data_IF_235938477475
#
_entry.id   IF_235938477475
#
_cell.length_a   1.000
_cell.length_b   1.000
_cell.length_c   1.000
_cell.angle_alpha   90.00
_cell.angle_beta   90.00
_cell.angle_gamma   90.00
#
_symmetry.space_group_name_H-M   'P 1'
#
loop_
_entity.id
_entity.type
_entity.pdbx_description
1 polymer ?
#
# COMPACT_ATOMS: atom_id res chain seq x y z
N UNK A 1 -17.14 -4.48 15.79
CA UNK A 1 -15.25 -4.53 15.54
C UNK A 1 -15.33 -5.76 15.00
N UNK A 2 -14.59 -6.21 13.70
CA UNK A 2 -13.99 -7.14 13.16
C UNK A 2 -12.88 -7.84 14.19
N UNK A 3 -12.36 -9.09 14.08
CA UNK A 3 -11.84 -9.56 14.88
C UNK A 3 -10.58 -9.99 12.87
N UNK A 4 -9.30 -9.39 13.35
CA UNK A 4 -8.70 -9.75 12.44
C UNK A 4 -7.74 -10.81 12.29
N UNK A 5 -7.78 -11.61 11.31
CA UNK A 5 -7.46 -13.17 10.73
C UNK A 5 -6.12 -13.34 11.32
N UNK A 6 -5.62 -11.81 11.31
CA UNK A 6 -3.30 -11.42 11.48
C UNK A 6 -3.34 -11.71 13.12
N UNK A 7 -2.57 -12.36 13.11
CA UNK A 7 -2.15 -13.40 14.40
C UNK A 7 -0.43 -12.45 14.87
N UNK A 8 -0.23 -12.31 15.93
CA UNK A 8 1.55 -12.48 16.58
C UNK A 8 2.17 -13.16 15.62
N UNK A 9 1.98 -14.47 15.27
CA UNK A 9 3.06 -14.95 14.65
C UNK A 9 3.16 -15.00 13.56
N UNK A 10 2.02 -14.09 12.36
CA UNK A 10 2.14 -13.40 11.08
C UNK A 10 3.28 -11.83 11.11
N UNK A 11 3.08 -11.46 11.95
CA UNK A 11 3.83 -10.33 12.54
C UNK A 11 5.12 -10.50 12.60
N UNK A 12 5.17 -11.42 13.37
CA UNK A 12 6.92 -11.69 13.25
C UNK A 12 7.65 -12.47 12.17
N UNK A 13 6.52 -12.81 11.00
CA UNK A 13 7.24 -13.35 9.59
C UNK A 13 7.42 -12.25 8.88
N UNK A 14 6.71 -10.82 9.30
CA UNK A 14 6.55 -9.46 8.32
C UNK A 14 7.57 -8.89 8.05
N UNK A 15 7.88 -8.23 6.94
CA UNK A 15 9.17 -7.32 6.64
C UNK A 15 9.42 -6.09 7.09
N UNK A 16 10.10 -5.32 7.38
CA UNK A 16 10.01 -4.14 7.24
C UNK A 16 10.28 -3.66 5.47
N UNK A 17 9.73 -2.80 5.22
CA UNK A 17 10.12 -2.06 3.70
C UNK A 17 11.17 -1.97 2.92
N UNK A 18 12.64 -1.67 3.99
CA UNK A 18 13.93 -2.09 3.87
C UNK A 18 14.02 -3.49 2.77
N UNK A 19 14.17 -4.23 4.11
CA UNK A 19 14.13 -5.72 4.23
C UNK A 19 13.53 -6.10 2.83
N UNK A 20 12.23 -5.84 2.38
CA UNK A 20 11.46 -6.27 1.12
C UNK A 20 12.34 -6.11 -0.03
N UNK A 21 12.93 -4.22 0.32
CA UNK A 21 13.83 -3.62 -1.12
C UNK A 21 15.02 -4.57 -1.58
N UNK A 22 15.71 -5.06 -0.14
CA UNK A 22 17.24 -6.16 -0.16
C UNK A 22 16.13 -7.32 -0.85
N UNK A 23 15.57 -8.02 -0.39
CA UNK A 23 15.16 -9.16 -1.14
C UNK A 23 14.55 -9.26 -2.88
N UNK A 24 13.94 -8.30 -3.34
CA UNK A 24 13.74 -7.69 -4.10
C UNK A 24 15.18 -7.75 -5.34
N UNK A 25 15.89 -6.97 -4.43
CA UNK A 25 16.98 -6.90 -5.53
C UNK A 25 17.86 -8.29 -5.22
N UNK A 26 17.98 -8.99 -4.46
CA UNK A 26 18.78 -10.25 -4.72
C UNK A 26 17.66 -11.29 -5.48
N UNK A 27 16.58 -11.27 -5.26
CA UNK A 27 15.83 -12.27 -6.23
C UNK A 27 15.79 -11.77 -7.96
N UNK A 28 16.22 -10.60 -8.16
CA UNK A 28 16.53 -9.89 -9.39
C UNK A 28 17.98 -10.49 -10.00
N UNK A 29 19.03 -10.60 -9.04
CA UNK A 29 20.13 -10.86 -8.93
C UNK A 29 20.18 -12.54 -9.43
N UNK A 30 19.43 -13.24 -8.79
CA UNK A 30 19.20 -14.73 -9.41
C UNK A 30 18.25 -14.94 -10.15
N UNK A 31 17.86 -14.00 -10.96
CA UNK A 31 16.75 -13.85 -12.12
C UNK A 31 15.07 -14.66 -11.71
N UNK A 32 14.56 -14.65 -10.29
CA UNK A 32 13.65 -14.69 -10.32
C UNK A 32 12.82 -13.12 -8.90
N UNK A 33 11.40 -13.54 -8.90
CA UNK A 33 10.69 -12.70 -8.67
C UNK A 33 10.20 -13.74 -7.28
N UNK A 34 9.34 -12.72 -6.58
CA UNK A 34 8.74 -13.33 -5.53
C UNK A 34 7.16 -14.05 -6.24
N UNK A 35 6.78 -15.35 -5.48
CA UNK A 35 5.81 -16.00 -5.97
C UNK A 35 6.31 -17.36 -6.43
N UNK A 36 5.60 -18.25 -7.36
CA UNK A 36 6.32 -19.57 -8.11
C UNK A 36 6.67 -19.49 -9.88
N UNK A 37 5.77 -18.07 -10.27
CA UNK A 37 6.16 -17.03 -11.60
C UNK A 37 7.71 -17.11 -11.85
N UNK A 38 8.76 -17.30 -12.39
CA UNK A 38 9.87 -16.73 -12.43
C UNK A 38 10.24 -16.74 -13.97
N UNK A 39 9.18 -16.58 -14.75
CA UNK A 39 9.14 -16.56 -16.18
C UNK A 39 10.48 -15.11 -16.83
N UNK A 40 10.77 -15.52 -17.89
CA UNK A 40 11.91 -14.42 -18.30
C UNK A 40 11.15 -12.82 -18.09
N UNK A 41 9.40 -12.97 -18.90
CA UNK A 41 8.33 -12.00 -18.84
C UNK A 41 8.67 -11.38 -17.64
N UNK A 42 8.10 -12.35 -16.03
CA UNK A 42 7.97 -12.41 -14.93
C UNK A 42 9.12 -10.72 -14.02
N UNK A 43 10.12 -11.43 -14.72
CA UNK A 43 10.94 -10.90 -13.97
C UNK A 43 11.64 -10.01 -14.37
N UNK A 44 11.82 -9.53 -15.82
CA UNK A 44 11.75 -8.14 -16.59
C UNK A 44 10.82 -6.94 -15.93
N UNK A 45 9.57 -7.65 -15.69
CA UNK A 45 7.72 -6.81 -15.26
C UNK A 45 8.91 -6.44 -13.82
N UNK A 46 9.44 -7.05 -13.31
CA UNK A 46 9.73 -7.33 -11.36
C UNK A 46 10.76 -6.01 -11.57
N UNK A 47 11.56 -6.38 -12.82
CA UNK A 47 12.92 -5.11 -12.51
C UNK A 47 12.17 -3.94 -13.13
N UNK A 48 11.32 -3.79 -14.14
CA UNK A 48 10.56 -2.59 -13.98
C UNK A 48 9.57 -2.05 -12.68
N UNK A 49 8.92 -3.15 -11.71
CA UNK A 49 8.77 -2.50 -10.67
C UNK A 49 9.64 -2.33 -10.34
N UNK A 50 10.94 -2.65 -9.70
CA UNK A 50 11.65 -2.02 -9.01
C UNK A 50 11.98 -0.62 -9.24
N UNK A 51 12.33 -0.37 -10.57
CA UNK A 51 12.64 0.84 -11.15
C UNK A 51 11.34 1.71 -10.70
N UNK A 52 9.88 1.70 -11.07
CA UNK A 52 8.89 2.43 -10.70
C UNK A 52 9.14 2.72 -9.20
N UNK A 53 9.30 1.95 -8.35
CA UNK A 53 9.53 1.70 -6.58
C UNK A 53 10.17 3.08 -6.44
N UNK A 54 11.63 2.84 -7.09
CA UNK A 54 12.98 4.11 -6.90
C UNK A 54 12.07 5.75 -7.46
N UNK A 55 11.59 6.10 -8.57
CA UNK A 55 11.20 6.52 -8.74
C UNK A 55 9.66 6.94 -7.85
N UNK A 56 8.77 6.45 -7.63
CA UNK A 56 8.05 6.82 -6.53
C UNK A 56 8.90 7.50 -4.75
N UNK A 57 9.39 6.73 -4.15
CA UNK A 57 11.09 7.23 -3.29
C UNK A 57 11.05 8.45 -3.40
N UNK A 58 11.58 8.45 -4.72
CA UNK A 58 12.61 9.98 -5.30
C UNK A 58 11.50 11.12 -5.32
N UNK A 59 10.22 10.89 -5.54
CA UNK A 59 9.05 11.63 -6.53
C UNK A 59 8.15 12.35 -5.81
N UNK A 60 7.90 11.25 -4.58
CA UNK A 60 6.57 11.51 -3.82
C UNK A 60 7.02 12.70 -2.71
N UNK A 61 6.20 13.71 -2.92
CA UNK A 61 6.64 14.87 -1.56
C UNK A 61 5.22 14.81 -0.85
N UNK A 62 5.05 14.77 0.29
CA UNK A 62 3.66 14.45 1.19
C UNK A 62 3.39 15.92 0.99
N UNK A 63 2.16 16.04 1.09
CA UNK A 63 1.58 17.42 1.02
C UNK A 63 1.05 17.70 2.62
N UNK A 64 1.47 18.99 3.07
CA UNK A 64 1.76 19.62 4.25
C UNK A 64 0.32 19.39 5.33
N UNK A 65 -1.11 19.59 4.60
CA UNK A 65 -2.31 19.12 5.28
C UNK A 65 -2.14 17.92 5.86
N UNK A 66 -1.53 16.86 5.37
CA UNK A 66 -1.38 15.47 5.17
C UNK A 66 -0.13 15.18 6.54
N UNK A 67 0.75 15.92 6.37
CA UNK A 67 1.61 15.68 7.28
C UNK A 67 0.99 16.05 8.67
N UNK A 68 0.13 17.09 8.60
CA UNK A 68 0.01 17.81 9.76
C UNK A 68 -0.84 16.52 10.69
N UNK A 69 -2.16 16.13 9.86
CA UNK A 69 -2.76 14.82 9.80
C UNK A 69 -1.89 14.21 10.58
N UNK A 70 -1.06 13.29 10.19
CA UNK A 70 0.11 12.34 10.35
C UNK A 70 0.53 12.41 11.88
N UNK A 71 1.08 13.90 12.21
CA UNK A 71 1.94 14.46 13.66
C UNK A 71 0.84 14.72 14.52
N UNK A 72 -0.54 14.39 14.38
CA UNK A 72 -1.84 14.72 15.12
C UNK A 72 -2.49 13.32 15.39
N UNK A 73 -2.07 12.30 14.82
CA UNK A 73 -2.49 10.97 15.29
C UNK A 73 -2.20 10.38 16.62
N UNK A 74 -3.46 9.85 17.38
CA UNK A 74 -2.88 9.64 19.12
C UNK A 74 -2.95 8.09 18.84
N UNK A 75 -3.46 7.26 17.92
CA UNK A 75 -3.64 5.64 17.90
C UNK A 75 -1.99 4.94 17.71
N UNK A 76 -1.74 4.38 18.49
CA UNK A 76 -0.76 3.79 17.86
C UNK A 76 -1.40 2.37 16.59
N UNK A 77 -0.29 2.42 15.81
CA UNK A 77 -0.99 1.59 14.22
C UNK A 77 -0.03 0.98 14.03
N UNK A 78 -0.36 -0.28 13.73
CA UNK A 78 0.41 -1.06 12.88
C UNK A 78 -0.14 -1.25 11.59
N UNK A 79 0.34 -0.85 10.34
CA UNK A 79 -0.51 -1.30 9.16
C UNK A 79 0.63 -2.28 8.19
N UNK A 80 -0.57 -3.59 7.94
CA UNK A 80 -0.29 -4.46 7.51
C UNK A 80 -0.55 -4.63 6.03
N UNK A 81 0.62 -4.56 4.69
CA UNK A 81 0.06 -4.91 3.58
C UNK A 81 1.14 -6.11 2.89
N UNK A 82 0.00 -6.55 2.63
CA UNK A 82 0.18 -7.95 1.64
C UNK A 82 0.18 -6.93 -0.02
N UNK A 83 1.74 -7.87 0.15
CA UNK A 83 2.02 -7.00 -1.40
C UNK A 83 3.12 -7.95 -2.15
N UNK A 84 3.69 -8.24 -3.75
CA UNK A 84 4.59 -8.74 -4.30
C UNK A 84 5.42 -8.35 -5.11
N UNK A 85 6.20 -8.59 -5.11
CA UNK A 85 7.67 -7.89 -5.97
C UNK A 85 7.11 -7.57 -7.94
N UNK A 86 5.97 -8.46 -8.15
CA UNK A 86 5.74 -8.58 -9.52
C UNK A 86 4.56 -7.65 -9.21
N UNK A 87 3.80 -6.75 -8.61
CA UNK A 87 2.89 -6.50 -8.90
C UNK A 87 3.16 -4.65 -8.96
N UNK A 88 2.39 -4.46 -10.19
CA UNK A 88 2.50 -3.23 -10.87
C UNK A 88 1.89 -2.05 -10.17
N UNK A 89 0.79 -2.47 -9.08
CA UNK A 89 0.09 -1.33 -8.29
C UNK A 89 0.84 -1.47 -7.41
N UNK A 90 1.50 -2.28 -6.45
CA UNK A 90 2.03 -1.93 -5.04
C UNK A 90 3.11 -1.47 -5.70
N UNK A 91 3.99 -1.31 -6.66
CA UNK A 91 5.65 -1.00 -6.77
C UNK A 91 4.98 0.51 -7.08
N UNK A 92 3.86 0.60 -7.37
CA UNK A 92 3.03 2.34 -7.74
C UNK A 92 3.13 3.15 -6.20
N UNK A 93 2.29 2.29 -5.06
CA UNK A 93 1.57 2.36 -3.98
C UNK A 93 2.32 2.89 -3.10
N UNK A 94 2.62 1.32 -3.10
CA UNK A 94 3.70 0.80 -1.45
C UNK A 94 4.74 1.87 -1.22
N UNK A 95 5.71 2.57 -1.75
CA UNK A 95 6.75 3.01 -0.96
C UNK A 95 5.67 4.67 -0.84
N UNK A 96 4.98 5.15 -1.45
CA UNK A 96 4.27 6.13 -1.06
C UNK A 96 3.51 6.09 0.33
N UNK A 97 2.47 4.61 0.83
CA UNK A 97 2.57 4.32 1.96
C UNK A 97 3.39 4.65 2.66
N UNK A 98 4.69 3.73 2.46
CA UNK A 98 5.53 4.03 3.75
C UNK A 98 6.04 5.31 3.79
N UNK A 99 6.21 6.03 3.19
CA UNK A 99 6.68 7.21 3.18
C UNK A 99 5.59 7.93 3.77
N UNK A 100 4.34 7.89 3.56
CA UNK A 100 2.87 8.52 4.65
C UNK A 100 2.88 8.69 6.13
N UNK A 101 3.38 6.91 6.44
CA UNK A 101 3.39 6.24 7.60
C UNK A 101 4.69 6.75 8.25
N UNK A 102 5.95 6.74 7.82
CA UNK A 102 7.01 7.65 7.94
C UNK A 102 7.09 8.72 8.75
N UNK A 103 6.11 9.77 8.51
CA UNK A 103 5.90 10.95 8.86
C UNK A 103 5.00 10.93 10.16
N UNK A 104 4.81 9.69 10.86
CA UNK A 104 3.95 9.88 12.35
C UNK A 104 4.96 9.08 12.84
N UNK A 105 5.07 9.16 13.97
CA UNK A 105 6.23 8.32 15.27
C UNK A 105 4.98 7.11 15.66
N UNK A 106 3.48 7.24 15.55
CA UNK A 106 2.75 6.09 16.06
C UNK A 106 2.61 5.23 15.11
N UNK A 107 2.78 4.98 13.79
CA UNK A 107 2.45 4.37 12.67
C UNK A 107 3.75 3.53 11.97
N UNK A 108 3.91 2.24 12.58
CA UNK A 108 4.70 1.17 11.77
C UNK A 108 4.17 0.54 10.71
N UNK A 109 4.67 0.18 9.54
CA UNK A 109 4.52 -0.47 8.47
C UNK A 109 5.23 -2.02 8.13
N UNK A 110 4.49 -2.80 8.13
CA UNK A 110 4.70 -4.43 8.29
C UNK A 110 4.16 -4.88 6.72
N UNK A 111 5.37 -6.15 6.29
CA UNK A 111 4.70 -6.43 5.05
C UNK A 111 4.59 -7.89 5.59
N UNK A 112 3.80 -8.56 4.14
CA UNK A 112 3.70 -9.57 3.37
C UNK A 112 3.98 -9.84 2.26
N UNK A 113 3.96 -11.13 2.19
CA UNK A 113 3.47 -11.99 0.83
C UNK A 113 2.45 -12.21 0.60
N UNK A 114 1.61 -12.06 -0.38
CA UNK A 114 0.39 -12.34 -0.90
C UNK A 114 0.39 -13.70 -0.57
N UNK A 115 1.01 -14.73 -1.85
CA UNK A 115 1.42 -15.69 -1.85
C UNK A 115 1.70 -16.59 -0.96
N UNK A 116 2.17 -15.97 -0.33
CA UNK A 116 2.78 -16.97 0.97
C UNK A 116 1.69 -16.53 2.65
N UNK A 117 0.09 -16.16 1.97
CA UNK A 117 -0.10 -15.75 3.48
C UNK A 117 -1.82 -15.91 2.68
N UNK A 118 -1.82 -17.03 2.21
CA UNK A 118 -3.73 -17.16 1.64
C UNK A 118 -4.87 -16.81 2.62
N UNK A 119 -4.30 -17.33 3.91
CA UNK A 119 -5.24 -17.10 5.08
C UNK A 119 -5.77 -15.87 5.65
N UNK A 120 -4.88 -15.39 5.53
CA UNK A 120 -5.06 -13.69 5.78
C UNK A 120 -5.82 -13.27 4.44
N UNK A 121 -5.05 -13.07 2.94
CA UNK A 121 -5.72 -12.42 1.79
C UNK A 121 -6.90 -12.77 1.51
N UNK A 122 -7.27 -14.06 1.64
CA UNK A 122 -8.52 -14.85 1.84
C UNK A 122 -9.71 -13.95 2.24
N UNK A 123 -9.70 -13.19 3.74
CA UNK A 123 -10.46 -12.54 4.70
C UNK A 123 -10.67 -11.34 4.06
N UNK A 124 -9.79 -9.98 2.96
CA UNK A 124 -9.80 -9.39 2.36
C UNK A 124 -9.90 -9.21 1.09
N UNK A 125 -10.60 -10.03 0.62
CA UNK A 125 -10.63 -9.92 -1.24
C UNK A 125 -11.36 -8.71 -1.20
N UNK A 126 -10.96 -8.55 -2.96
CA UNK A 126 -11.70 -6.48 -3.51
C UNK A 126 -12.21 -7.14 -4.49
N UNK A 127 -13.30 -7.04 -4.89
CA UNK A 127 -14.24 -7.43 -5.77
C UNK A 127 -13.95 -9.11 -6.06
N UNK A 128 -14.23 -9.67 -4.97
CA UNK A 128 -14.15 -11.39 -5.07
C UNK A 128 -12.85 -11.61 -5.71
N UNK A 129 -11.79 -10.56 -5.96
CA UNK A 129 -10.27 -10.95 -6.19
C UNK A 129 -9.12 -10.63 -4.80
N UNK A 130 -8.39 -11.43 -5.03
CA UNK A 130 -7.25 -10.88 -4.14
C UNK A 130 -5.70 -10.00 -4.76
N UNK A 131 -6.79 -8.45 -5.33
CA UNK A 131 -5.89 -7.96 -5.08
C UNK A 131 -5.07 -7.05 -4.30
N UNK A 132 -4.22 -7.01 -4.70
CA UNK A 132 -2.95 -5.65 -4.00
C UNK A 132 -1.99 -4.74 -4.66
N UNK A 133 -1.81 -3.43 -3.86
CA UNK A 133 -1.43 -3.86 -2.24
C UNK A 133 -2.72 -3.74 -1.29
N UNK A 134 -2.75 -4.48 -0.46
CA UNK A 134 -4.49 -4.99 0.34
C UNK A 134 -3.26 -4.37 1.78
N UNK A 135 -4.01 -3.03 2.16
CA UNK A 135 -3.78 -2.45 3.82
C UNK A 135 -4.45 -2.68 4.55
N UNK A 136 -4.29 -3.36 5.85
CA UNK A 136 -5.33 -3.86 7.14
C UNK A 136 -4.35 -2.72 8.07
N UNK A 137 -4.86 -1.96 8.70
CA UNK A 137 -4.76 -1.16 9.88
C UNK A 137 -5.09 -1.41 10.98
N UNK A 138 -4.20 -2.15 11.75
CA UNK A 138 -4.58 -2.64 13.48
C UNK A 138 -4.08 -1.70 13.96
N UNK A 139 -4.87 -1.53 15.18
CA UNK A 139 -4.66 -0.65 16.87
C UNK A 139 -3.29 -1.99 16.80
N UNK A 140 -2.28 -1.59 17.23
CA UNK A 140 -1.47 -1.96 17.74
C UNK A 140 -1.23 -2.33 19.28
N UNK A 141 -2.24 -2.11 20.04
CA UNK A 141 -2.29 -2.70 21.51
C UNK A 141 -3.19 -3.73 21.58
N UNK A 142 -4.45 -3.50 20.98
CA UNK A 142 -5.53 -4.31 20.88
C UNK A 142 -5.64 -5.45 19.84
N UNK A 143 -4.67 -5.44 18.25
CA UNK A 143 -5.10 -5.89 17.12
C UNK A 143 -6.37 -5.84 16.78
N UNK A 144 -7.34 -4.85 16.64
CA UNK A 144 -8.04 -4.75 16.52
C UNK A 144 -7.80 -3.82 14.97
N UNK A 145 -8.87 -4.67 13.82
CA UNK A 145 -8.84 -3.76 12.81
C UNK A 145 -9.15 -2.73 12.79
N UNK A 146 -8.89 -1.34 12.45
CA UNK A 146 -9.22 -0.36 12.41
C UNK A 146 -10.11 0.29 10.53
N UNK A 147 -9.55 -0.40 10.17
CA UNK A 147 -9.88 -0.16 8.50
C UNK A 147 -8.82 -1.18 7.61
N UNK A 148 -8.82 -0.87 6.04
CA UNK A 148 -8.14 -1.03 4.79
C UNK A 148 -8.33 -0.61 3.90
N UNK A 149 -7.18 -0.79 2.90
CA UNK A 149 -7.31 -0.25 1.90
C UNK A 149 -6.78 -0.69 0.81
N UNK A 150 -6.56 -0.73 -0.51
CA UNK A 150 -6.29 -0.91 -1.80
C UNK A 150 -7.49 -1.89 -2.54
N UNK A 151 -7.11 -1.61 -3.80
CA UNK A 151 -5.56 -1.86 -4.20
C UNK A 151 -4.97 -0.85 -4.96
N UNK A 152 -6.19 0.11 -5.01
CA UNK A 152 -5.36 1.61 -5.41
C UNK A 152 -6.11 2.57 -5.28
N UNK A 153 -6.16 4.11 -5.27
CA UNK A 153 -6.93 4.40 -5.17
C UNK A 153 -7.98 4.59 -6.25
N UNK A 154 -9.01 5.84 -5.88
CA UNK A 154 -10.40 5.48 -6.73
C UNK A 154 -10.52 5.75 -8.14
N UNK A 155 -9.52 6.78 -8.46
CA UNK A 155 -9.55 7.27 -9.56
C UNK A 155 -8.98 5.94 -10.73
N UNK A 156 -7.69 5.73 -10.10
CA UNK A 156 -6.86 4.30 -10.28
C UNK A 156 -7.73 3.25 -11.17
N UNK A 157 -8.45 2.94 -9.84
CA UNK A 157 -9.50 1.45 -9.37
C UNK A 157 -10.60 1.71 -10.48
N UNK A 158 -11.21 3.19 -11.05
CA UNK A 158 -12.01 3.16 -11.55
C UNK A 158 -11.93 2.98 -13.51
N UNK A 159 -10.71 3.76 -13.34
CA UNK A 159 -9.38 3.70 -14.83
C UNK A 159 -9.54 1.82 -15.21
N UNK A 160 -9.07 1.32 -13.66
CA UNK A 160 -8.98 -0.06 -14.12
C UNK A 160 -10.50 -0.95 -14.71
N UNK A 161 -11.61 -0.56 -13.81
CA UNK A 161 -12.39 -1.03 -14.09
C UNK A 161 -12.99 -0.79 -15.36
N UNK A 162 -13.06 0.30 -15.93
CA UNK A 162 -13.30 0.74 -17.15
C UNK A 162 -12.45 -0.06 -18.41
N UNK A 163 -11.05 -0.26 -17.93
CA UNK A 163 -10.38 -0.49 -19.30
C UNK A 163 -10.62 -2.21 -19.29
N UNK A 164 -11.30 -2.84 -18.24
CA UNK A 164 -12.04 -4.05 -17.84
C UNK A 164 -13.04 -4.69 -18.52
N UNK A 165 -13.91 -3.30 -18.47
CA UNK A 165 -14.96 -3.56 -19.09
C UNK A 165 -15.22 -3.46 -20.88
N UNK A 166 -13.96 -3.37 -21.11
CA UNK A 166 -13.66 -3.15 -22.42
C UNK A 166 -13.16 -4.03 -23.20
N UNK A 167 -12.67 -5.00 -22.59
CA UNK A 167 -11.38 -6.00 -22.90
C UNK A 167 -10.04 -5.83 -23.63
N UNK A 168 -9.80 -4.60 -23.08
CA UNK A 168 -8.41 -3.91 -23.49
C UNK A 168 -7.24 -5.04 -23.51
N UNK A 169 -6.19 -5.03 -24.11
CA UNK A 169 -5.09 -6.00 -23.94
C UNK A 169 -4.27 -5.10 -22.64
N UNK A 170 -3.86 -6.42 -22.16
CA UNK A 170 -3.39 -5.98 -20.54
C UNK A 170 -1.93 -4.94 -20.71
N UNK A 171 -1.23 -5.15 -22.05
CA UNK A 171 -0.35 -4.21 -22.22
C UNK A 171 -0.07 -3.13 -21.98
N UNK A 172 -1.47 -2.77 -23.16
CA UNK A 172 -2.04 -1.31 -23.57
C UNK A 172 -2.21 -0.66 -21.96
N UNK A 173 -3.23 -1.62 -21.31
CA UNK A 173 -3.92 -1.14 -20.01
C UNK A 173 -2.98 -0.85 -19.26
N UNK A 174 -1.91 -1.54 -19.04
CA UNK A 174 -1.00 -1.45 -18.08
C UNK A 174 0.11 -0.09 -18.49
N UNK A 175 0.29 0.41 -19.32
CA UNK A 175 0.98 1.22 -20.03
C UNK A 175 0.04 2.71 -19.61
N UNK A 176 -1.15 2.85 -19.87
CA UNK A 176 -2.24 3.83 -19.24
C UNK A 176 -2.07 3.86 -18.06
N UNK A 177 -2.51 2.87 -16.92
CA UNK A 177 -2.91 3.00 -15.57
C UNK A 177 -1.18 3.36 -15.02
N UNK A 178 -0.15 3.20 -15.37
CA UNK A 178 1.17 3.18 -14.98
C UNK A 178 1.13 4.73 -15.71
N UNK A 179 1.10 5.32 -16.56
CA UNK A 179 1.18 6.67 -17.23
C UNK A 179 0.03 7.43 -16.25
N UNK A 180 -1.09 7.09 -15.71
CA UNK A 180 -2.01 7.97 -14.77
C UNK A 180 -0.88 7.88 -13.19
N UNK A 181 -0.25 6.69 -12.70
CA UNK A 181 0.01 6.80 -11.80
C UNK A 181 1.95 7.90 -12.09
N UNK A 182 2.16 8.20 -12.67
CA UNK A 182 3.22 8.57 -13.15
C UNK A 182 3.11 10.54 -13.30
N UNK A 183 1.79 10.93 -13.58
CA UNK A 183 0.62 12.12 -13.77
C UNK A 183 0.35 12.02 -12.07
N UNK A 184 -0.78 11.43 -11.77
CA UNK A 184 -0.65 11.41 -10.63
C UNK A 184 0.15 11.94 -9.15
N UNK A 185 1.52 11.20 -9.28
CA UNK A 185 2.51 11.27 -8.47
C UNK A 185 2.15 11.36 -6.63
N UNK A 186 0.84 10.11 -6.36
CA UNK A 186 0.76 10.20 -5.06
C UNK A 186 -0.38 10.98 -4.48
N UNK A 187 -1.08 11.88 -5.36
CA UNK A 187 -1.88 12.56 -4.44
C UNK A 187 -3.17 12.18 -4.56
N UNK A 188 -3.63 11.01 -5.37
CA UNK A 188 -5.03 11.01 -5.04
C UNK A 188 -5.09 9.58 -3.66
N UNK A 189 -3.62 9.25 -3.49
CA UNK A 189 -3.54 8.38 -2.56
C UNK A 189 -3.29 9.11 -1.27
N UNK A 190 -2.63 10.31 -1.21
CA UNK A 190 -2.34 11.11 0.03
C UNK A 190 -3.95 11.58 0.16
N UNK A 191 -4.57 12.08 -0.81
CA UNK A 191 -6.02 12.72 -0.41
C UNK A 191 -6.93 11.57 0.28
N UNK A 192 -6.74 10.36 -0.27
CA UNK A 192 -7.95 9.23 0.29
C UNK A 192 -7.24 8.51 1.94
N UNK A 193 -6.03 8.93 2.27
CA UNK A 193 -5.39 8.98 3.46
C UNK A 193 -5.51 9.89 4.51
N UNK A 194 -5.79 11.20 4.02
CA UNK A 194 -6.34 12.22 5.14
C UNK A 194 -7.64 11.93 5.39
N UNK A 195 -8.61 11.20 4.77
CA UNK A 195 -10.04 10.80 5.72
C UNK A 195 -9.86 9.37 5.96
N UNK A 196 -8.92 8.49 5.72
CA UNK A 196 -8.69 7.66 6.71
C UNK A 196 -8.20 7.79 7.71
N UNK A 197 -7.14 8.73 7.91
CA UNK A 197 -6.49 8.50 9.29
C UNK A 197 -7.85 9.13 10.23
N UNK A 198 -8.53 10.18 9.30
CA UNK A 198 -9.82 10.71 10.23
C UNK A 198 -10.90 9.60 10.98
N UNK A 199 -10.91 8.32 10.54
CA UNK A 199 -11.34 7.19 10.44
C UNK A 199 -10.66 6.26 11.76
N UNK A 200 -9.40 6.15 11.54
CA UNK A 200 -8.23 5.28 11.97
C UNK A 200 -7.72 5.51 13.04
N UNK A 201 -7.98 7.01 13.71
CA UNK A 201 -7.53 7.84 15.00
C UNK A 201 -8.41 8.54 15.64
N UNK A 202 -8.06 8.80 16.86
CA UNK A 202 -8.15 10.18 17.25
C UNK A 202 -7.03 11.10 16.69
N UNK A 203 -7.60 11.91 16.65
CA UNK A 203 -6.59 13.08 16.15
C UNK A 203 -6.90 14.52 17.43
N UNK A 204 -5.20 14.94 17.76
CA UNK A 204 -5.09 15.80 18.75
C UNK A 204 -4.81 16.98 17.88
N UNK A 205 -6.05 18.28 17.95
CA UNK A 205 -5.45 19.62 17.13
C UNK A 205 -4.07 20.37 18.33
N UNK A 206 -3.16 20.68 17.37
CA UNK A 206 -1.79 21.20 17.73
C UNK A 206 -2.55 22.27 18.93
N UNK A 207 -2.21 23.09 19.86
CA UNK A 207 -2.83 24.29 20.27
C UNK A 207 -2.84 25.46 19.42
N UNK A 208 -3.85 25.86 19.52
CA UNK A 208 -4.32 27.08 18.16
C UNK A 208 -4.67 26.86 16.91
N UNK A 209 -4.95 25.51 16.43
CA UNK A 209 -5.38 25.66 15.27
C UNK A 209 -6.89 24.68 15.48
N UNK A 210 -7.78 25.51 14.45
CA UNK A 210 -9.15 24.60 14.73
C UNK A 210 -8.74 23.42 13.79
N UNK A 211 -8.84 22.36 14.28
CA UNK A 211 -9.38 21.21 13.33
C UNK A 211 -10.62 21.52 12.77
N UNK A 212 -11.67 21.64 11.63
CA UNK A 212 -12.37 21.38 11.05
C UNK A 212 -12.77 19.60 11.03
N UNK A 213 -12.96 19.29 12.47
CA UNK A 213 -13.44 17.51 12.25
C UNK A 213 -13.95 17.52 11.17
N UNK A 214 -13.41 16.81 9.78
CA UNK A 214 -13.66 16.40 8.72
C UNK A 214 -15.62 15.96 9.21
N UNK A 215 -16.28 16.80 8.13
CA UNK A 215 -18.05 16.66 8.39
C UNK A 215 -18.32 15.41 7.41
#
# INVERSE_FOLDING_TARGET
MKTTPITPAHLAKAMTYTQYREMIDKLLAENKTTGSNHSEEMVEYTRMNAHRMRRVEKTTVLDDELVQLLLSVQTKMVWVVLTEAWCGDAAQNLPAIVKIADASPLIEVKLLLRDENPDIMDEYLTNGGRSIPKLIALNADTMEELGTWGPRPEPAQRLYLDMKAQDVPFKEFSEKLHGWYAKDRSQALQNEFKTLLCNWSELISPEGIPVERCS
#
